data_IF_913249905288
#
_entry.id   IF_913249905288
#
_cell.length_a   1.000
_cell.length_b   1.000
_cell.length_c   1.000
_cell.angle_alpha   90.00
_cell.angle_beta   90.00
_cell.angle_gamma   90.00
#
_symmetry.space_group_name_H-M   'P 1'
#
loop_
_entity.id
_entity.type
_entity.pdbx_description
1 polymer ?
#
# COMPACT_ATOMS: atom_id res chain seq x y z
N UNK A 1 -5.70 10.49 20.64
CA UNK A 1 -5.81 10.13 19.43
C UNK A 1 -4.37 9.77 18.40
N UNK A 2 -4.35 8.53 17.99
CA UNK A 2 -3.01 7.76 17.95
C UNK A 2 -2.44 8.93 16.53
N UNK A 3 -1.30 9.16 16.63
CA UNK A 3 -0.53 9.71 15.44
C UNK A 3 0.27 9.03 14.14
N UNK A 4 -0.28 7.74 14.37
CA UNK A 4 0.11 6.60 13.92
C UNK A 4 -0.56 6.38 12.55
N UNK A 5 -2.08 7.03 12.77
CA UNK A 5 -2.11 6.62 11.07
C UNK A 5 -3.15 7.84 10.31
N UNK A 6 -2.17 8.88 11.09
CA UNK A 6 -2.95 9.85 10.23
C UNK A 6 -1.89 10.43 8.59
N UNK A 7 -2.93 10.96 7.84
CA UNK A 7 -2.59 11.12 6.14
C UNK A 7 -0.85 12.06 7.29
N UNK A 8 0.46 10.91 6.08
CA UNK A 8 1.84 11.41 6.12
C UNK A 8 2.34 11.80 4.41
N UNK A 9 2.58 13.20 3.98
CA UNK A 9 3.46 13.47 2.87
C UNK A 9 4.62 12.53 2.88
N UNK A 10 4.65 12.36 2.10
CA UNK A 10 6.03 11.20 1.61
C UNK A 10 7.08 12.35 1.15
N UNK A 11 8.41 12.09 2.45
CA UNK A 11 9.22 12.97 2.06
C UNK A 11 10.37 12.72 0.41
N UNK A 12 9.64 13.58 -0.37
CA UNK A 12 10.05 14.07 -1.53
C UNK A 12 10.23 12.57 -2.46
N UNK A 13 9.50 12.43 -3.38
CA UNK A 13 10.29 11.20 -5.01
C UNK A 13 9.01 10.46 -5.07
N UNK A 14 8.22 10.13 -3.90
CA UNK A 14 6.87 9.90 -4.42
C UNK A 14 5.88 10.49 -4.95
N UNK A 15 5.37 10.66 -6.18
CA UNK A 15 4.30 11.05 -7.03
C UNK A 15 2.85 10.89 -6.75
N UNK A 16 2.78 9.60 -6.67
CA UNK A 16 1.71 8.86 -6.45
C UNK A 16 1.39 7.60 -5.48
N UNK A 17 -0.08 6.81 -5.88
CA UNK A 17 0.03 5.35 -5.65
C UNK A 17 -1.11 4.66 -6.13
N UNK A 18 -0.66 3.36 -6.46
CA UNK A 18 -1.96 2.52 -6.68
C UNK A 18 -2.14 1.28 -5.62
N UNK A 19 -3.68 1.34 -5.69
CA UNK A 19 -3.49 0.11 -4.50
C UNK A 19 -4.89 -0.98 -5.53
N UNK A 20 -3.97 -2.53 -5.66
CA UNK A 20 -4.63 -3.58 -6.41
C UNK A 20 -5.15 -4.41 -5.46
N UNK A 21 -6.09 -5.06 -5.59
CA UNK A 21 -6.44 -6.49 -4.81
C UNK A 21 -6.19 -7.38 -5.63
N UNK A 22 -5.19 -8.71 -5.90
CA UNK A 22 -4.75 -9.89 -7.05
C UNK A 22 -6.51 -10.13 -7.56
N UNK A 23 -7.08 -10.30 -8.33
CA UNK A 23 -8.12 -10.87 -8.29
C UNK A 23 -9.30 -10.40 -8.06
N UNK A 24 -9.56 -9.02 -7.72
CA UNK A 24 -10.50 -8.81 -7.64
C UNK A 24 -10.66 -7.11 -8.56
N UNK A 25 -12.11 -6.90 -8.32
CA UNK A 25 -11.92 -5.14 -8.96
C UNK A 25 -12.42 -4.38 -8.03
N UNK A 26 -12.05 -4.31 -6.87
CA UNK A 26 -11.83 -3.97 -6.34
C UNK A 26 -10.73 -2.83 -6.48
N UNK A 27 -11.72 -1.47 -5.72
CA UNK A 27 -11.16 -0.03 -6.02
C UNK A 27 -11.08 0.42 -4.49
N UNK A 28 -9.64 0.71 -4.09
CA UNK A 28 -9.56 1.18 -2.87
C UNK A 28 -9.04 2.38 -2.76
N UNK A 29 -9.26 3.53 -2.29
CA UNK A 29 -8.55 4.93 -1.76
C UNK A 29 -7.82 4.96 -0.69
N UNK A 30 -7.80 3.82 0.32
CA UNK A 30 -6.77 3.59 1.67
C UNK A 30 -6.78 2.16 1.92
N UNK A 31 -5.11 1.99 2.22
CA UNK A 31 -5.33 0.55 2.97
C UNK A 31 -4.53 0.92 4.25
N UNK A 32 -5.05 0.57 5.64
CA UNK A 32 -4.44 0.72 6.28
C UNK A 32 -4.17 -0.79 7.33
N UNK A 33 -2.30 -0.65 7.12
CA UNK A 33 -1.42 -2.04 7.79
C UNK A 33 -2.29 -2.28 9.33
N UNK A 34 -2.85 -3.21 9.45
CA UNK A 34 -2.87 -3.37 11.33
C UNK A 34 -4.12 -4.32 11.20
N UNK A 35 -4.38 -5.21 12.61
CA UNK A 35 -5.28 -5.99 12.99
C UNK A 35 -6.09 -6.63 11.82
N UNK A 36 -7.10 -5.93 11.45
CA UNK A 36 -8.51 -6.58 9.98
C UNK A 36 -7.42 -6.21 8.49
N UNK A 37 -7.92 -7.83 8.64
CA UNK A 37 -7.58 -8.24 7.42
C UNK A 37 -5.91 -8.65 6.73
N UNK A 38 -5.44 -9.54 7.45
CA UNK A 38 -4.10 -10.09 6.92
C UNK A 38 -4.62 -11.00 5.43
N UNK A 39 -5.67 -11.52 5.59
CA UNK A 39 -6.06 -12.66 4.63
C UNK A 39 -6.19 -12.12 3.23
N UNK A 40 -6.51 -11.03 2.86
CA UNK A 40 -6.34 -10.67 1.48
C UNK A 40 -5.19 -10.25 0.88
N UNK A 41 -4.39 -10.67 -0.21
CA UNK A 41 -3.38 -9.99 -1.01
C UNK A 41 -3.23 -8.63 -1.26
N UNK A 42 -2.95 -8.20 -1.18
CA UNK A 42 -2.65 -6.38 -2.06
C UNK A 42 -1.18 -5.85 -2.22
N UNK A 43 -1.42 -5.40 -3.90
CA UNK A 43 -0.80 -4.98 -4.23
C UNK A 43 -0.50 -3.37 -3.93
N UNK A 44 0.47 -2.16 -3.85
CA UNK A 44 0.65 -0.62 -3.08
C UNK A 44 1.63 -0.32 -4.62
N UNK A 45 1.21 0.22 -5.09
CA UNK A 45 2.37 0.57 -6.48
C UNK A 45 2.84 1.65 -5.89
N UNK A 46 4.06 2.49 -5.55
CA UNK A 46 4.31 3.61 -5.94
C UNK A 46 5.00 4.30 -6.71
N UNK A 47 4.65 5.82 -7.06
CA UNK A 47 5.08 6.19 -8.88
C UNK A 47 6.04 7.50 -8.06
N UNK A 48 7.36 7.71 -8.79
CA UNK A 48 8.00 8.72 -9.22
C UNK A 48 8.50 8.84 -10.29
N UNK A 49 9.51 10.20 -10.74
CA UNK A 49 9.71 10.55 -11.59
C UNK A 49 10.78 9.27 -11.90
N UNK A 50 11.37 9.03 -11.10
CA UNK A 50 12.68 7.80 -11.23
C UNK A 50 12.00 6.25 -11.85
N UNK A 51 10.94 5.96 -11.74
CA UNK A 51 10.12 4.39 -11.62
C UNK A 51 9.26 4.28 -10.48
N UNK A 52 8.96 3.34 -10.52
CA UNK A 52 8.02 2.66 -9.83
C UNK A 52 8.74 1.47 -8.65
N UNK A 53 8.17 1.26 -7.82
CA UNK A 53 7.78 0.71 -6.39
C UNK A 53 7.10 -0.08 -6.16
N UNK A 54 6.97 -1.43 -6.07
CA UNK A 54 5.84 -2.44 -5.75
C UNK A 54 5.99 -3.17 -4.23
N UNK A 55 4.81 -3.15 -3.47
CA UNK A 55 5.31 -3.37 -2.10
C UNK A 55 3.90 -4.47 -2.00
N UNK A 56 4.50 -6.06 -1.93
CA UNK A 56 3.65 -6.40 -1.84
C UNK A 56 2.79 -7.26 -0.48
N UNK A 57 1.97 -7.24 -0.41
CA UNK A 57 1.39 -7.61 0.83
C UNK A 57 0.36 -9.35 0.12
N UNK A 58 1.14 -10.49 0.80
CA UNK A 58 0.98 -11.69 0.91
C UNK A 58 -0.17 -12.39 1.71
N UNK A 59 -1.07 -11.53 2.76
CA UNK A 59 -1.88 -11.74 3.59
C UNK A 59 -1.65 -12.96 4.92
N UNK A 60 -0.20 -12.73 5.51
CA UNK A 60 0.27 -13.34 6.78
C UNK A 60 1.33 -12.09 7.14
N UNK A 61 0.69 -10.92 6.80
CA UNK A 61 1.32 -10.08 7.73
C UNK A 61 2.93 -9.33 7.23
N UNK A 62 3.44 -10.35 6.39
CA UNK A 62 4.83 -9.94 5.47
C UNK A 62 4.09 -9.42 4.19
N UNK A 63 5.56 -8.26 4.11
CA UNK A 63 5.66 -7.57 2.90
C UNK A 63 6.80 -7.58 2.15
N UNK A 64 6.69 -7.60 1.02
CA UNK A 64 8.23 -7.86 0.20
C UNK A 64 8.34 -6.41 -0.64
N UNK A 65 9.21 -5.61 -1.19
CA UNK A 65 9.35 -4.69 -1.63
C UNK A 65 10.04 -5.48 -2.91
N UNK A 66 9.54 -4.92 -4.41
CA UNK A 66 9.81 -5.39 -5.40
C UNK A 66 10.31 -4.07 -6.47
#
# INVERSE_FOLDING_TARGET
RDDLLRPRNWDAGVTGADIDYPGSDTRASRVVFGTESIDTPVRVTLHSAAGSATIVGTGNGRYEVQ
#
